data_IF_609222865510
#
_entry.id   IF_609222865510
#
_cell.length_a   1.000
_cell.length_b   1.000
_cell.length_c   1.000
_cell.angle_alpha   90.00
_cell.angle_beta   90.00
_cell.angle_gamma   90.00
#
_symmetry.space_group_name_H-M   'P 1'
#
loop_
_entity.id
_entity.type
_entity.pdbx_description
1 polymer ?
#
# COMPACT_ATOMS: atom_id res chain seq x y z
N UNK A 1 -11.20 -1.08 -12.56
CA UNK A 1 -10.84 -0.34 -11.45
C UNK A 1 -9.79 -0.85 -10.00
N UNK A 2 -9.70 -2.38 -10.23
CA UNK A 2 -8.70 -3.33 -9.00
C UNK A 2 -7.57 -2.92 -9.55
N UNK A 3 -7.16 -2.53 -11.00
CA UNK A 3 -6.21 -2.02 -11.46
C UNK A 3 -5.28 -0.92 -10.98
N UNK A 4 -6.27 0.18 -10.52
CA UNK A 4 -5.93 1.48 -10.27
C UNK A 4 -5.27 0.77 -8.82
N UNK A 5 -5.81 0.38 -8.03
CA UNK A 5 -5.49 -0.26 -6.40
C UNK A 5 -3.81 -0.80 -6.65
N UNK A 6 -3.95 -1.79 -7.74
CA UNK A 6 -2.33 -2.69 -8.20
C UNK A 6 -1.56 -1.78 -8.19
N UNK A 7 -1.69 -0.80 -9.49
CA UNK A 7 -0.52 0.41 -9.63
C UNK A 7 -0.01 1.61 -9.08
N UNK A 8 -1.47 1.82 -7.84
CA UNK A 8 -1.06 2.72 -7.34
C UNK A 8 -0.52 2.43 -5.78
N UNK A 9 -0.91 1.30 -5.88
CA UNK A 9 -0.04 0.45 -4.32
C UNK A 9 1.46 -0.01 -4.63
N UNK A 10 1.44 -0.28 -5.92
CA UNK A 10 2.89 -0.15 -6.74
C UNK A 10 3.93 0.92 -6.46
N UNK A 11 2.91 2.29 -6.74
CA UNK A 11 3.44 3.69 -7.01
C UNK A 11 4.06 4.11 -5.77
N UNK A 12 3.25 4.02 -4.92
CA UNK A 12 3.59 4.20 -3.40
C UNK A 12 4.54 3.74 -2.81
N UNK A 13 4.91 2.21 -3.22
CA UNK A 13 6.10 1.66 -2.39
C UNK A 13 7.12 1.75 -3.55
N UNK A 14 7.39 2.34 -4.23
CA UNK A 14 8.05 2.91 -5.61
C UNK A 14 8.60 4.30 -4.46
N UNK A 15 7.40 5.15 -4.48
CA UNK A 15 7.75 6.27 -3.51
C UNK A 15 9.14 6.06 -2.47
N UNK A 16 8.34 5.29 -1.59
CA UNK A 16 8.78 4.81 -0.32
C UNK A 16 9.95 4.49 -0.30
N UNK A 17 10.12 3.67 -0.93
CA UNK A 17 11.70 3.27 -1.47
C UNK A 17 12.73 3.39 -1.54
N UNK A 18 12.37 4.61 -2.97
CA UNK A 18 13.81 5.76 -3.50
C UNK A 18 13.63 6.54 -2.20
N UNK A 19 12.36 7.36 -1.95
CA UNK A 19 12.78 8.28 -0.65
C UNK A 19 13.44 7.84 0.67
N UNK A 20 13.25 6.42 0.70
CA UNK A 20 14.01 5.97 2.24
C UNK A 20 15.29 5.56 2.11
N UNK A 21 15.58 5.30 0.65
CA UNK A 21 16.76 4.94 0.05
C UNK A 21 16.86 3.40 0.16
N UNK A 22 16.26 2.31 0.76
CA UNK A 22 16.22 0.98 1.04
C UNK A 22 14.79 0.41 1.08
N UNK A 23 14.51 -0.82 0.83
CA UNK A 23 13.59 -1.73 0.44
C UNK A 23 12.87 -1.80 1.64
N UNK A 24 13.15 -2.07 2.89
CA UNK A 24 12.89 -2.10 4.32
C UNK A 24 11.49 -1.97 4.62
N UNK A 25 10.91 -0.36 4.38
CA UNK A 25 9.98 0.20 5.01
C UNK A 25 8.91 -0.47 3.89
N UNK A 26 9.33 -0.62 2.38
CA UNK A 26 8.46 -0.69 1.25
C UNK A 26 8.15 -2.10 1.96
N UNK A 27 8.95 -3.07 2.02
CA UNK A 27 8.96 -4.62 2.39
C UNK A 27 7.96 -4.83 3.88
N UNK A 28 8.36 -3.98 4.82
CA UNK A 28 7.75 -4.00 5.89
C UNK A 28 5.85 -3.90 5.58
N UNK A 29 6.20 -2.39 5.36
CA UNK A 29 4.86 -2.32 4.35
C UNK A 29 3.46 -3.28 3.54
N UNK A 30 4.54 -3.82 2.85
CA UNK A 30 3.72 -5.01 2.21
C UNK A 30 3.44 -6.27 3.00
N UNK A 31 4.33 -6.57 3.57
CA UNK A 31 4.60 -7.89 4.68
C UNK A 31 3.30 -7.81 5.46
N UNK A 32 3.10 -6.49 6.07
CA UNK A 32 2.06 -5.91 7.05
C UNK A 32 0.69 -6.03 6.57
N UNK A 33 0.69 -5.78 5.32
CA UNK A 33 -0.71 -5.69 4.87
C UNK A 33 -1.02 -7.03 4.32
N UNK A 34 -0.51 -8.09 3.75
CA UNK A 34 -0.26 -9.49 3.58
C UNK A 34 -0.96 -10.35 4.85
N UNK A 35 -0.27 -9.93 5.94
CA UNK A 35 -0.43 -10.74 7.25
C UNK A 35 -1.94 -10.09 7.72
N UNK A 36 -2.12 -9.10 7.71
CA UNK A 36 -3.62 -8.80 8.54
C UNK A 36 -4.47 -9.12 7.15
N UNK A 37 -4.18 -9.36 5.98
CA UNK A 37 -5.36 -10.40 4.95
C UNK A 37 -5.27 -11.91 4.96
N UNK A 38 -4.27 -12.08 5.92
CA UNK A 38 -3.80 -13.66 5.66
C UNK A 38 -4.29 -14.30 7.40
N UNK A 39 -4.21 -13.45 7.99
CA UNK A 39 -4.64 -13.66 9.54
C UNK A 39 -5.73 -12.89 9.94
N UNK A 40 -6.24 -11.84 9.54
CA UNK A 40 -6.95 -10.87 10.24
C UNK A 40 -8.70 -10.97 9.58
N UNK A 41 -7.78 -10.49 8.32
CA UNK A 41 -9.71 -10.18 7.13
C UNK A 41 -9.47 -11.01 6.24
N UNK A 42 -9.96 -12.28 5.51
CA UNK A 42 -10.15 -12.37 4.18
C UNK A 42 -11.48 -12.43 3.27
N UNK A 43 -11.85 -12.73 2.55
CA UNK A 43 -12.83 -12.70 1.27
C UNK A 43 -12.85 -13.94 -0.03
N UNK A 44 -14.61 -14.41 0.11
CA UNK A 44 -14.89 -15.43 -0.89
C UNK A 44 -13.99 -14.60 -2.08
N UNK A 45 -13.61 -13.80 -2.27
CA UNK A 45 -13.19 -12.92 -3.29
C UNK A 45 -11.82 -12.74 -3.88
N UNK A 46 -11.23 -13.15 -2.22
CA UNK A 46 -9.34 -12.67 -2.49
C UNK A 46 -9.26 -14.15 -3.42
N UNK A 47 -7.60 -13.49 -3.52
CA UNK A 47 -6.94 -14.18 -4.26
C UNK A 47 -6.52 -15.55 -3.46
N UNK A 48 -5.91 -15.01 -2.02
CA UNK A 48 -5.43 -16.38 -1.24
C UNK A 48 -6.40 -16.47 -0.17
N UNK A 49 -7.49 -17.31 -0.07
CA UNK A 49 -8.68 -17.51 1.39
C UNK A 49 -7.98 -18.42 1.97
N UNK A 50 -7.40 -17.67 2.99
CA UNK A 50 -6.93 -18.48 4.43
C UNK A 50 -8.16 -18.61 5.54
N UNK A 51 -7.08 -18.91 6.07
CA UNK A 51 -8.14 -18.92 7.50
C UNK A 51 -7.97 -17.89 9.07
N UNK A 52 -8.71 -16.99 8.32
CA UNK A 52 -8.47 -15.38 9.00
C UNK A 52 -9.21 -15.26 10.06
N UNK A 53 -9.16 -14.59 10.86
CA UNK A 53 -10.57 -14.18 12.45
C UNK A 53 -11.86 -14.00 11.52
N UNK A 54 -11.51 -12.90 10.93
CA UNK A 54 -12.88 -12.03 9.86
C UNK A 54 -12.79 -12.81 8.59
N UNK A 55 -14.29 -12.89 8.29
CA UNK A 55 -14.23 -13.83 6.73
C UNK A 55 -15.76 -12.94 6.33
N UNK A 56 -15.30 -12.09 5.12
CA UNK A 56 -16.22 -10.80 4.45
C UNK A 56 -16.76 -11.97 3.35
N UNK A 57 -17.93 -12.53 3.36
CA UNK A 57 -19.04 -13.30 2.66
C UNK A 57 -20.18 -12.19 1.06
N UNK A 58 -19.63 -11.26 1.46
CA UNK A 58 -20.22 -10.21 0.77
C UNK A 58 -20.38 -9.87 -1.21
N UNK A 59 -20.89 -9.81 -2.10
CA UNK A 59 -20.47 -10.04 -2.94
C UNK A 59 -19.29 -8.32 -3.62
N UNK A 60 -18.30 -9.05 -4.12
CA UNK A 60 -17.44 -7.92 -4.73
C UNK A 60 -17.68 -7.09 -5.18
N UNK A 61 -17.31 -5.42 -4.25
CA UNK A 61 -17.27 -4.73 -4.75
C UNK A 61 -16.21 -4.09 -4.78
N UNK A 62 -15.95 -3.20 -5.98
CA UNK A 62 -14.54 -2.56 -6.73
C UNK A 62 -14.69 -1.37 -6.60
N UNK A 63 -15.51 -0.40 -5.26
CA UNK A 63 -15.76 1.00 -5.57
C UNK A 63 -14.76 1.93 -4.74
N UNK A 64 -15.25 2.06 -3.43
CA UNK A 64 -14.46 2.84 -2.03
C UNK A 64 -13.46 2.31 -1.88
N UNK A 65 -13.54 0.94 -1.17
CA UNK A 65 -12.43 0.27 -1.06
C UNK A 65 -11.44 0.45 -1.93
N UNK A 66 -11.42 0.42 -3.43
CA UNK A 66 -9.91 0.77 -3.98
C UNK A 66 -9.83 2.03 -4.43
N UNK A 67 -10.76 3.08 -4.00
CA UNK A 67 -10.16 4.30 -4.55
C UNK A 67 -9.85 5.25 -3.54
N UNK A 68 -10.54 4.54 -2.05
CA UNK A 68 -10.00 5.47 -0.66
C UNK A 68 -8.31 5.15 -0.46
N UNK A 69 -7.87 3.93 -0.58
CA UNK A 69 -6.44 4.05 -0.01
C UNK A 69 -5.57 4.50 -1.15
N UNK A 70 -5.85 4.73 -1.94
CA UNK A 70 -5.12 5.17 -3.19
C UNK A 70 -5.23 6.78 -3.28
N UNK A 71 -6.07 7.43 -3.15
CA UNK A 71 -6.23 8.99 -3.02
C UNK A 71 -6.29 9.88 -1.67
N UNK A 72 -6.43 9.14 -0.62
CA UNK A 72 -6.40 9.65 0.34
C UNK A 72 -5.50 8.84 1.95
N UNK A 73 -5.30 7.14 1.91
CA UNK A 73 -4.65 6.96 2.58
C UNK A 73 -2.99 6.78 2.20
N UNK A 74 -2.62 6.27 0.73
CA UNK A 74 -1.39 6.65 0.87
C UNK A 74 -0.53 8.00 0.70
N UNK A 75 -1.30 9.17 0.03
CA UNK A 75 -0.74 10.61 0.66
C UNK A 75 -0.99 10.75 1.71
N UNK A 76 -1.77 10.77 2.42
CA UNK A 76 -1.73 10.72 4.22
C UNK A 76 -0.49 10.00 4.72
N UNK A 77 -0.28 8.42 4.38
CA UNK A 77 1.18 8.12 5.30
C UNK A 77 2.17 8.26 4.26
N UNK A 78 2.51 8.95 3.04
CA UNK A 78 3.77 9.46 2.47
C UNK A 78 3.88 10.97 3.55
N UNK A 79 2.81 11.79 3.62
CA UNK A 79 3.19 13.02 4.16
C UNK A 79 3.66 12.27 6.28
N UNK A 80 3.25 11.54 6.28
CA UNK A 80 3.73 10.81 7.94
C UNK A 80 4.96 10.36 7.68
N UNK A 81 5.33 9.41 6.65
CA UNK A 81 6.60 9.08 6.53
C UNK A 81 7.78 10.24 5.90
N UNK A 82 7.55 10.93 5.58
CA UNK A 82 8.06 12.31 5.12
C UNK A 82 8.61 12.66 6.61
N UNK A 83 7.57 13.00 7.32
CA UNK A 83 7.94 13.84 8.85
C UNK A 83 8.80 12.97 9.10
N UNK A 84 8.07 11.92 9.63
CA UNK A 84 8.86 10.55 11.02
C UNK A 84 10.63 10.58 10.65
N UNK A 85 10.65 10.60 9.08
CA UNK A 85 11.97 9.73 8.54
C UNK A 85 12.59 11.32 8.13
N UNK A 86 12.52 12.34 8.17
CA UNK A 86 13.03 13.47 7.44
C UNK A 86 13.01 13.42 6.29
N UNK A 87 12.63 13.06 5.39
CA UNK A 87 12.70 12.62 3.96
C UNK A 87 13.22 14.63 3.49
N UNK A 88 14.00 14.68 2.77
CA UNK A 88 14.33 15.86 2.03
C UNK A 88 14.63 15.36 0.54
N UNK A 89 14.77 16.25 -0.04
CA UNK A 89 15.38 16.16 -1.75
C UNK A 89 14.83 15.45 -2.73
N UNK A 90 13.15 15.36 -2.14
CA UNK A 90 12.44 14.85 -3.39
C UNK A 90 12.36 14.67 -4.84
N UNK A 91 12.58 16.28 -5.42
CA UNK A 91 12.82 15.86 -6.69
C UNK A 91 14.28 15.07 -7.19
N UNK A 92 15.24 15.32 -6.34
CA UNK A 92 16.71 14.91 -6.96
C UNK A 92 16.45 12.41 -6.61
N UNK A 93 15.48 12.62 -5.79
CA UNK A 93 15.31 11.13 -4.87
C UNK A 93 14.48 10.37 -6.46
N UNK A 94 13.67 11.04 -6.37
CA UNK A 94 11.75 10.65 -7.81
C UNK A 94 12.32 10.80 -8.80
N UNK A 95 13.03 11.72 -9.61
CA UNK A 95 13.26 12.04 -10.91
C UNK A 95 14.49 12.67 -11.22
N UNK A 96 15.59 12.78 -10.27
CA UNK A 96 17.23 12.83 -10.81
C UNK A 96 17.41 12.22 -12.03
N UNK A 97 18.91 12.68 -11.89
CA UNK A 97 19.57 11.19 -13.45
C UNK A 97 20.24 10.43 -12.74
N UNK A 98 19.81 9.58 -13.72
CA UNK A 98 20.90 7.80 -13.56
C UNK A 98 22.32 7.90 -13.25
#
# INVERSE_FOLDING_TARGET
>A
IILVYYIGTGLFLGIITLMDEGLELALGFHAANNLVGALLVTSDWSAFQTHSILKDVSDPSAGFDVILPVIIIYPILLFIFSKKYNWTNWKEKLTGKI
#
